data_IF_120830896322
#
_entry.id   IF_120830896322
#
_cell.length_a   1.000
_cell.length_b   1.000
_cell.length_c   1.000
_cell.angle_alpha   90.00
_cell.angle_beta   90.00
_cell.angle_gamma   90.00
#
_symmetry.space_group_name_H-M   'P 1'
#
loop_
_entity.id
_entity.type
_entity.pdbx_description
1 polymer ?
#
# COMPACT_ATOMS: atom_id res chain seq x y z
N UNK A 1 -15.07 -21.45 -7.86
CA UNK A 1 -14.50 -19.81 -6.97
C UNK A 1 -14.30 -20.15 -5.49
N UNK A 2 -13.04 -19.92 -4.88
CA UNK A 2 -13.13 -19.98 -3.71
C UNK A 2 -13.83 -19.34 -2.71
N UNK A 3 -14.26 -19.60 -1.62
CA UNK A 3 -14.83 -18.57 -0.98
C UNK A 3 -14.14 -17.53 -0.20
N UNK A 4 -12.72 -17.13 -0.29
CA UNK A 4 -12.30 -16.29 -0.04
C UNK A 4 -11.87 -15.39 -1.09
N UNK A 5 -11.79 -15.91 -2.40
CA UNK A 5 -12.05 -15.11 -3.89
C UNK A 5 -13.23 -14.44 -4.37
N UNK A 6 -14.64 -14.96 -3.53
CA UNK A 6 -15.65 -14.55 -3.98
C UNK A 6 -15.80 -13.47 -2.56
N UNK A 7 -15.43 -13.54 -1.18
CA UNK A 7 -15.54 -12.35 -0.25
C UNK A 7 -14.53 -11.13 -0.41
N UNK A 8 -13.78 -11.58 -1.17
CA UNK A 8 -12.68 -10.69 -1.88
C UNK A 8 -13.29 -9.73 -2.83
N UNK A 9 -13.74 -10.35 -4.11
CA UNK A 9 -14.56 -10.02 -4.97
C UNK A 9 -15.85 -8.65 -4.21
N UNK A 10 -16.35 -9.10 -3.33
CA UNK A 10 -17.65 -8.54 -2.47
C UNK A 10 -16.53 -7.67 -2.24
N UNK A 11 -16.12 -7.47 -1.54
CA UNK A 11 -14.90 -6.24 -0.89
C UNK A 11 -14.42 -5.12 -2.12
N UNK A 12 -13.85 -5.67 -2.89
CA UNK A 12 -14.12 -4.85 -4.05
C UNK A 12 -15.39 -3.99 -4.76
N UNK A 13 -16.19 -4.87 -5.01
CA UNK A 13 -17.90 -4.59 -5.54
C UNK A 13 -17.98 -3.49 -4.23
N UNK A 14 -18.40 -3.55 -3.58
CA UNK A 14 -18.48 -2.71 -2.07
C UNK A 14 -17.52 -1.31 -2.10
N UNK A 15 -16.72 -1.52 -2.55
CA UNK A 15 -15.41 -0.73 -2.74
C UNK A 15 -16.05 0.47 -3.63
N UNK A 16 -16.43 0.37 -5.14
CA UNK A 16 -16.53 0.39 -6.27
C UNK A 16 -17.84 0.88 -6.32
N UNK A 17 -19.29 0.64 -5.88
CA UNK A 17 -20.50 0.61 -5.32
C UNK A 17 -20.65 1.91 -4.28
N UNK A 18 -19.69 2.23 -3.74
CA UNK A 18 -19.72 3.36 -2.05
C UNK A 18 -19.08 4.82 -3.07
N UNK A 19 -18.31 4.38 -3.72
CA UNK A 19 -17.49 5.29 -4.84
C UNK A 19 -18.10 5.69 -6.01
N UNK A 20 -19.28 4.61 -6.46
CA UNK A 20 -19.57 5.32 -7.81
C UNK A 20 -20.98 6.28 -6.98
N UNK A 21 -21.72 6.08 -6.11
CA UNK A 21 -22.70 6.95 -5.41
C UNK A 21 -22.01 7.91 -4.77
N UNK A 22 -21.30 7.75 -4.06
CA UNK A 22 -20.40 9.21 -4.08
C UNK A 22 -20.09 10.10 -5.01
N UNK A 23 -19.62 9.84 -6.01
CA UNK A 23 -19.56 10.33 -7.26
C UNK A 23 -21.05 10.73 -7.89
N UNK A 24 -21.88 10.32 -8.07
CA UNK A 24 -23.18 10.98 -8.40
C UNK A 24 -23.51 11.69 -7.21
N UNK A 25 -24.02 12.12 -6.33
CA UNK A 25 -23.88 12.48 -5.45
C UNK A 25 -23.21 13.88 -5.81
N UNK A 26 -21.90 13.90 -5.71
CA UNK A 26 -21.14 15.28 -6.46
C UNK A 26 -21.73 15.97 -7.57
N UNK A 27 -22.00 14.72 -8.72
CA UNK A 27 -22.46 15.43 -10.52
C UNK A 27 -24.19 15.85 -10.04
N UNK A 28 -24.59 15.63 -9.19
CA UNK A 28 -26.58 16.11 -9.24
C UNK A 28 -25.49 17.52 -7.93
N UNK A 29 -25.11 17.32 -6.95
CA UNK A 29 -24.87 18.81 -6.20
C UNK A 29 -24.04 19.87 -6.95
N UNK A 30 -23.42 19.46 -8.28
CA UNK A 30 -22.75 20.57 -9.23
C UNK A 30 -23.89 20.92 -9.75
N UNK A 31 -24.76 20.45 -10.33
CA UNK A 31 -26.17 20.34 -11.69
C UNK A 31 -26.71 21.49 -10.85
N UNK A 32 -27.15 21.33 -9.07
CA UNK A 32 -27.68 21.85 -8.32
C UNK A 32 -27.42 23.16 -7.82
N UNK A 33 -26.26 23.44 -8.28
CA UNK A 33 -25.29 24.88 -7.79
C UNK A 33 -24.61 24.79 -5.92
N UNK A 34 -25.31 23.41 -5.43
CA UNK A 34 -25.43 23.43 -4.02
C UNK A 34 -24.00 22.24 -3.66
N UNK A 35 -22.88 22.67 -4.12
CA UNK A 35 -21.42 22.21 -4.27
C UNK A 35 -21.17 22.10 -2.49
N UNK A 36 -21.54 23.28 -1.68
CA UNK A 36 -20.91 23.56 -0.43
C UNK A 36 -21.99 22.01 -0.04
N UNK A 37 -22.90 22.43 0.12
CA UNK A 37 -23.56 20.80 1.03
C UNK A 37 -23.51 18.95 0.34
N UNK A 38 -22.38 18.88 -0.44
CA UNK A 38 -21.72 17.64 -1.29
C UNK A 38 -21.43 16.96 0.06
N UNK A 39 -20.69 17.15 1.16
CA UNK A 39 -20.33 16.48 2.49
C UNK A 39 -21.69 16.35 3.17
N UNK A 40 -22.74 17.16 3.35
CA UNK A 40 -23.65 17.29 4.40
C UNK A 40 -24.77 15.84 3.20
N UNK A 41 -24.51 16.10 2.30
CA UNK A 41 -25.76 14.67 1.27
C UNK A 41 -25.08 13.64 1.36
N UNK A 42 -23.65 13.04 1.30
CA UNK A 42 -22.68 12.06 1.65
C UNK A 42 -23.17 11.35 2.87
N UNK A 43 -23.13 12.30 3.68
CA UNK A 43 -23.49 11.93 4.77
C UNK A 43 -24.87 11.70 5.33
N UNK A 44 -25.76 12.24 4.85
CA UNK A 44 -27.21 11.97 5.07
C UNK A 44 -27.54 10.88 4.13
N UNK A 45 -27.39 10.54 3.02
CA UNK A 45 -27.86 9.59 2.22
C UNK A 45 -27.26 8.50 1.61
N UNK A 46 -25.70 8.48 1.55
CA UNK A 46 -24.93 7.35 1.46
C UNK A 46 -24.31 7.05 3.22
N UNK A 47 -24.10 8.02 3.96
CA UNK A 47 -23.37 7.25 4.97
C UNK A 47 -21.95 7.06 5.17
N UNK A 48 -21.67 6.46 6.36
CA UNK A 48 -19.62 6.11 5.83
C UNK A 48 -19.61 4.79 5.09
N UNK A 49 -18.92 4.59 4.43
CA UNK A 49 -18.36 2.96 3.94
C UNK A 49 -17.62 2.52 4.53
N UNK A 50 -18.67 0.87 4.45
CA UNK A 50 -17.94 -0.19 5.47
C UNK A 50 -16.32 -0.64 4.92
N UNK A 51 -15.90 -0.83 6.04
CA UNK A 51 -14.19 -1.25 6.07
C UNK A 51 -14.34 -2.94 5.83
N UNK A 52 -14.66 -3.05 4.93
CA UNK A 52 -14.35 -4.67 5.02
C UNK A 52 -13.46 -5.22 4.25
N UNK A 53 -12.15 -5.86 5.46
CA UNK A 53 -10.65 -6.22 5.05
C UNK A 53 -11.03 -7.67 3.69
N UNK A 54 -10.04 -7.79 3.21
CA UNK A 54 -9.87 -8.75 2.52
C UNK A 54 -9.22 -9.95 3.36
N UNK A 55 -9.39 -11.06 3.06
CA UNK A 55 -9.21 -12.48 3.39
C UNK A 55 -7.65 -12.91 2.98
N UNK A 56 -6.55 -12.45 3.45
CA UNK A 56 -5.16 -12.82 3.53
C UNK A 56 -4.98 -14.32 4.04
N UNK A 57 -4.23 -15.33 2.82
CA UNK A 57 -4.07 -16.73 2.95
C UNK A 57 -3.01 -16.67 3.83
N UNK A 58 -2.46 -17.32 5.25
CA UNK A 58 -1.75 -17.29 5.66
C UNK A 58 -0.24 -18.34 5.26
N UNK A 59 -0.70 -18.78 4.48
CA UNK A 59 0.42 -19.83 3.21
C UNK A 59 0.27 -19.42 2.00
N UNK A 60 0.01 -17.83 1.82
CA UNK A 60 0.74 -17.18 0.87
C UNK A 60 1.90 -16.68 0.46
N UNK A 61 2.01 -17.15 -0.32
CA UNK A 61 4.03 -16.53 -0.46
C UNK A 61 3.69 -15.30 0.00
N UNK A 62 4.59 -14.81 0.41
CA UNK A 62 5.13 -12.98 0.76
C UNK A 62 5.93 -12.94 -0.33
N UNK A 63 5.50 -11.38 -1.53
CA UNK A 63 6.18 -11.17 -2.50
C UNK A 63 7.35 -10.41 -1.51
N UNK A 64 8.26 -10.61 -2.65
CA UNK A 64 10.09 -9.80 -2.45
C UNK A 64 10.13 -8.84 -2.14
N UNK A 65 10.80 -8.49 -0.75
CA UNK A 65 10.97 -7.16 -0.71
C UNK A 65 11.91 -6.28 -1.61
N UNK A 66 11.69 -5.13 -1.96
CA UNK A 66 12.48 -4.28 -2.99
C UNK A 66 13.85 -3.82 -2.82
N UNK A 67 14.75 -3.94 -3.32
CA UNK A 67 16.45 -3.44 -3.38
C UNK A 67 16.31 -2.62 -2.00
N UNK A 68 15.58 -1.52 -2.12
CA UNK A 68 15.44 -0.46 -1.17
C UNK A 68 15.08 -1.14 0.33
N UNK A 69 14.25 -1.90 0.27
CA UNK A 69 14.03 -2.72 1.30
C UNK A 69 15.27 -3.24 2.13
N UNK A 70 15.73 -4.11 1.09
CA UNK A 70 16.58 -4.91 1.70
C UNK A 70 17.85 -4.21 2.19
N UNK A 71 18.14 -2.70 1.62
CA UNK A 71 18.98 -1.79 1.70
C UNK A 71 18.68 -1.16 3.41
N UNK A 72 17.04 -0.59 3.58
CA UNK A 72 16.81 -0.57 4.75
C UNK A 72 17.17 -1.68 6.23
N UNK A 73 16.48 -2.90 5.64
CA UNK A 73 17.22 -4.01 6.28
C UNK A 73 18.64 -3.86 6.73
N UNK A 74 19.48 -3.46 6.54
CA UNK A 74 20.81 -3.25 6.55
C UNK A 74 21.47 -2.08 7.50
N UNK A 75 20.57 -0.95 6.80
CA UNK A 75 21.28 0.45 7.57
C UNK A 75 20.86 0.98 8.80
N UNK A 76 18.92 0.26 8.92
CA UNK A 76 18.32 0.95 9.78
C UNK A 76 19.07 0.63 11.31
N UNK A 77 19.66 -0.81 11.31
CA UNK A 77 20.11 -1.02 12.99
C UNK A 77 21.19 0.04 12.76
N UNK A 78 22.13 0.42 12.18
CA UNK A 78 23.11 1.53 12.15
C UNK A 78 22.56 2.92 12.47
N UNK A 79 21.58 2.99 12.27
CA UNK A 79 21.11 4.59 12.15
C UNK A 79 19.99 4.71 13.52
N UNK A 80 19.91 3.53 14.04
CA UNK A 80 19.56 3.87 15.03
C UNK A 80 20.20 3.99 16.18
N UNK A 81 21.70 3.30 16.24
CA UNK A 81 22.54 3.12 17.10
C UNK A 81 23.33 4.28 17.03
N UNK A 82 23.15 5.09 15.86
CA UNK A 82 23.76 6.18 15.97
C UNK A 82 22.73 7.75 16.64
N UNK A 83 21.20 7.41 15.74
CA UNK A 83 20.73 8.57 16.30
C UNK A 83 19.62 7.71 17.74
N UNK A 84 19.72 7.28 18.65
CA UNK A 84 18.90 6.41 19.50
C UNK A 84 17.50 7.74 19.72
N UNK A 85 17.79 8.94 19.70
CA UNK A 85 16.28 9.75 19.86
C UNK A 85 15.27 10.13 18.81
N UNK A 86 15.99 9.21 17.55
CA UNK A 86 15.50 9.47 16.44
C UNK A 86 14.13 8.13 16.39
N UNK A 87 12.84 9.19 15.78
CA UNK A 87 11.60 8.80 15.45
C UNK A 87 11.42 7.73 14.11
N UNK A 88 10.79 6.72 13.80
CA UNK A 88 10.55 6.03 12.89
C UNK A 88 10.48 6.93 11.64
N UNK A 89 9.84 8.40 11.35
CA UNK A 89 10.07 8.86 10.45
C UNK A 89 11.36 9.49 9.78
N UNK A 90 11.99 9.83 10.87
CA UNK A 90 13.29 10.63 10.77
C UNK A 90 14.24 9.68 10.35
N UNK A 91 14.15 8.47 10.75
CA UNK A 91 15.06 7.29 10.44
C UNK A 91 14.45 6.51 8.94
N UNK A 92 13.82 6.86 8.53
CA UNK A 92 13.20 6.46 6.94
C UNK A 92 13.65 7.77 6.05
N UNK A 93 13.72 9.10 6.44
CA UNK A 93 14.54 10.06 5.74
C UNK A 93 15.95 9.97 5.99
N UNK A 94 16.29 9.66 6.88
CA UNK A 94 18.20 9.28 7.19
C UNK A 94 18.11 8.13 5.91
N UNK A 95 17.27 7.16 5.99
CA UNK A 95 17.31 6.06 4.85
C UNK A 95 17.14 6.38 3.63
N UNK A 96 16.26 7.70 3.36
CA UNK A 96 16.34 7.72 2.07
C UNK A 96 17.38 8.72 1.26
N UNK A 97 17.70 9.49 1.95
CA UNK A 97 18.95 10.31 1.74
C UNK A 97 19.89 9.54 1.10
N UNK A 98 20.60 8.19 2.25
CA UNK A 98 21.61 7.72 2.14
C UNK A 98 21.43 6.94 1.29
N UNK A 99 19.91 6.13 0.59
CA UNK A 99 19.98 5.86 -0.54
C UNK A 99 20.17 6.49 -1.82
N UNK A 100 19.13 7.92 -1.84
CA UNK A 100 19.38 8.83 -2.93
C UNK A 100 21.11 9.33 -3.11
N UNK A 101 22.10 9.25 -2.18
CA UNK A 101 23.47 8.92 -2.79
C UNK A 101 24.38 8.22 -2.97
N UNK A 102 23.67 6.99 -3.07
CA UNK A 102 24.29 5.69 -4.05
C UNK A 102 24.05 5.43 -5.12
N UNK A 103 25.49 5.29 -5.80
CA UNK A 103 25.47 5.38 -7.29
C UNK A 103 24.98 3.95 -7.51
N UNK A 104 24.39 3.99 -9.03
CA UNK A 104 23.79 2.28 -9.35
C UNK A 104 24.55 1.72 -9.55
N UNK A 105 25.47 1.53 -9.47
CA UNK A 105 26.42 0.37 -9.02
C UNK A 105 26.47 -0.40 -7.80
N UNK A 106 26.49 0.25 -6.54
CA UNK A 106 26.05 0.00 -5.62
C UNK A 106 24.70 -0.12 -5.38
N UNK A 107 23.34 0.55 -5.59
CA UNK A 107 22.33 -0.31 -5.61
C UNK A 107 22.09 -1.49 -6.30
N UNK A 108 22.65 -2.10 -7.39
CA UNK A 108 22.90 -3.07 -8.07
C UNK A 108 22.63 -4.52 -7.54
N UNK A 109 23.68 -4.54 -6.16
CA UNK A 109 23.98 -5.65 -4.80
C UNK A 109 22.68 -5.73 -4.64
N UNK A 110 21.40 -4.77 -3.93
CA UNK A 110 20.33 -4.76 -3.76
C UNK A 110 19.49 -5.43 -4.27
N UNK A 111 19.46 -5.03 -5.90
CA UNK A 111 18.55 -5.06 -7.11
C UNK A 111 18.77 -6.62 -7.56
N UNK A 112 20.05 -7.16 -7.53
CA UNK A 112 20.25 -8.49 -7.47
C UNK A 112 19.45 -9.55 -6.28
N UNK A 113 19.28 -8.92 -4.96
CA UNK A 113 18.76 -9.59 -4.23
C UNK A 113 17.37 -9.64 -4.33
N UNK A 114 16.96 -8.59 -4.77
CA UNK A 114 15.56 -8.81 -5.28
C UNK A 114 15.10 -9.40 -6.60
N UNK A 115 15.72 -9.75 -7.31
CA UNK A 115 16.18 -10.39 -8.77
C UNK A 115 15.58 -11.68 -7.84
N UNK A 116 16.68 -12.47 -6.91
CA UNK A 116 16.74 -13.92 -6.44
C UNK A 116 15.92 -14.13 -5.88
N UNK A 117 15.37 -13.05 -5.07
CA UNK A 117 13.68 -13.20 -4.12
C UNK A 117 12.72 -12.80 -5.01
N UNK A 118 12.42 -12.48 -6.10
CA UNK A 118 11.11 -12.41 -7.08
C UNK A 118 11.47 -13.98 -7.89
N UNK A 119 12.77 -14.43 -8.28
CA UNK A 119 12.40 -15.75 -8.91
C UNK A 119 12.03 -16.94 -8.14
N UNK A 120 12.69 -16.95 -6.67
CA UNK A 120 12.06 -17.79 -5.78
C UNK A 120 10.47 -17.87 -5.11
N UNK A 121 9.92 -16.68 -5.40
CA UNK A 121 8.20 -16.46 -5.51
C UNK A 121 7.76 -16.81 -5.99
N UNK A 122 7.95 -16.53 -7.83
CA UNK A 122 7.63 -17.04 -8.97
C UNK A 122 7.66 -18.53 -8.42
N UNK A 123 8.34 -19.30 -8.20
CA UNK A 123 8.58 -20.61 -8.31
C UNK A 123 7.26 -21.62 -7.23
N UNK A 124 7.39 -20.01 -6.02
CA UNK A 124 6.34 -20.73 -5.12
C UNK A 124 4.92 -20.63 -5.75
N UNK A 125 4.76 -19.56 -6.81
CA UNK A 125 3.22 -19.42 -7.20
C UNK A 125 2.95 -20.25 -7.93
N UNK A 126 3.56 -20.75 -8.84
CA UNK A 126 3.88 -22.31 -9.35
C UNK A 126 3.24 -23.37 -9.27
N UNK A 127 3.42 -23.45 -7.97
CA UNK A 127 3.10 -24.87 -7.06
C UNK A 127 1.71 -24.57 -6.09
#
# INVERSE_FOLDING_TARGET
>A
MTSRKFHNNTVDINHIWYKSHKDLIKAVANELDCKDKVEELIEKFLGTQLKIKKFKDPNEPKKPKTGFQHFCDEFRPKIVKKNPDFKLGDIMKELGKLWGSYTDEQKEKYNEMYNDAKCVYEEQLEQ
#
